data_IF_289310675624
#
_entry.id   IF_289310675624
#
_cell.length_a   1.000
_cell.length_b   1.000
_cell.length_c   1.000
_cell.angle_alpha   90.00
_cell.angle_beta   90.00
_cell.angle_gamma   90.00
#
_symmetry.space_group_name_H-M   'P 1'
#
loop_
_entity.id
_entity.type
_entity.pdbx_description
1 polymer ?
#
# COMPACT_ATOMS: atom_id res chain seq x y z
N UNK A 1 7.32 13.62 21.11
CA UNK A 1 7.04 13.07 20.12
C UNK A 1 7.79 13.69 19.13
N UNK A 2 8.41 12.30 18.19
CA UNK A 2 9.30 11.90 17.17
C UNK A 2 8.68 12.66 15.63
N UNK A 3 9.01 13.13 15.18
CA UNK A 3 8.37 13.73 13.41
C UNK A 3 9.51 13.40 12.76
N UNK A 4 9.15 12.29 11.21
CA UNK A 4 10.37 12.25 10.90
C UNK A 4 9.75 12.23 9.17
N UNK A 5 10.22 12.95 8.13
CA UNK A 5 9.90 12.99 6.45
C UNK A 5 10.81 12.09 6.25
N UNK A 6 10.15 11.33 5.49
CA UNK A 6 10.31 10.35 4.35
C UNK A 6 9.77 10.30 2.62
N UNK A 7 10.87 10.25 2.28
CA UNK A 7 10.93 10.37 0.88
C UNK A 7 11.03 9.20 0.43
N UNK A 8 10.01 8.56 -0.97
CA UNK A 8 9.82 7.63 -1.44
C UNK A 8 9.09 7.87 -2.37
N UNK A 9 8.79 7.02 -3.75
CA UNK A 9 8.09 7.52 -5.13
C UNK A 9 6.91 7.06 -4.85
N UNK A 10 6.17 7.58 -5.99
CA UNK A 10 4.47 6.91 -6.05
C UNK A 10 4.50 5.88 -7.08
N UNK A 11 3.74 4.82 -6.23
CA UNK A 11 3.94 3.46 -6.64
C UNK A 11 2.45 3.24 -7.48
N UNK A 12 1.84 3.72 -8.27
CA UNK A 12 0.96 3.97 -9.06
C UNK A 12 1.81 3.66 -10.49
N UNK A 13 1.27 2.46 -11.21
CA UNK A 13 1.68 2.52 -12.59
C UNK A 13 0.97 3.28 -13.52
N UNK A 14 2.16 4.68 -13.51
CA UNK A 14 1.89 5.93 -14.38
C UNK A 14 3.55 5.89 -14.82
N UNK A 15 3.70 6.92 -15.98
CA UNK A 15 5.02 7.17 -16.39
C UNK A 15 6.05 8.05 -15.47
N UNK A 16 5.51 9.00 -14.92
CA UNK A 16 5.46 10.36 -13.81
C UNK A 16 6.48 9.78 -13.04
N UNK A 17 6.08 8.17 -12.16
CA UNK A 17 7.12 8.39 -11.21
C UNK A 17 7.33 9.04 -10.63
N UNK A 18 6.56 10.36 -10.04
CA UNK A 18 6.52 10.98 -8.86
C UNK A 18 7.43 10.85 -7.68
N UNK A 19 8.20 12.01 -7.41
CA UNK A 19 8.49 11.85 -5.68
C UNK A 19 7.75 12.36 -4.76
N UNK A 20 7.64 11.76 -3.89
CA UNK A 20 6.63 11.63 -2.21
C UNK A 20 7.39 11.96 -0.92
N UNK A 21 6.77 12.79 -0.50
CA UNK A 21 7.34 13.01 1.19
C UNK A 21 6.23 12.72 1.93
N UNK A 22 6.22 11.76 3.16
CA UNK A 22 5.25 11.23 4.03
C UNK A 22 6.25 11.96 5.33
N UNK A 23 4.99 12.77 6.15
CA UNK A 23 5.00 13.32 7.35
C UNK A 23 4.99 11.95 8.65
N UNK A 24 5.81 11.43 9.23
CA UNK A 24 5.30 10.46 10.04
C UNK A 24 5.58 10.85 11.12
N UNK A 25 4.50 10.83 11.93
CA UNK A 25 4.91 10.67 13.60
C UNK A 25 3.94 9.70 14.37
N UNK A 26 4.54 9.64 15.43
CA UNK A 26 3.93 8.38 16.45
C UNK A 26 3.28 7.19 15.54
N UNK A 27 4.61 7.02 14.61
CA UNK A 27 4.48 5.97 13.69
C UNK A 27 3.38 5.28 12.56
N UNK A 28 2.87 6.94 12.08
CA UNK A 28 1.66 7.09 11.48
C UNK A 28 1.87 7.96 10.42
N UNK A 29 1.78 7.72 8.91
CA UNK A 29 2.02 8.64 8.34
C UNK A 29 0.37 9.91 8.66
N UNK A 30 1.05 10.91 8.59
CA UNK A 30 -0.13 11.81 9.20
C UNK A 30 -0.29 13.12 8.08
N UNK A 31 1.08 13.55 6.90
CA UNK A 31 1.07 14.09 5.70
C UNK A 31 1.80 13.49 4.82
N UNK A 32 0.88 13.84 3.49
CA UNK A 32 1.80 13.55 2.45
C UNK A 32 2.24 14.55 1.09
N UNK A 33 3.11 14.86 0.73
CA UNK A 33 3.45 15.95 -0.32
C UNK A 33 4.13 15.51 -1.44
N UNK A 34 4.10 16.68 -2.48
CA UNK A 34 5.38 16.17 -3.29
C UNK A 34 6.60 16.35 -3.12
N UNK A 35 7.66 15.67 -3.20
CA UNK A 35 8.83 16.02 -3.05
C UNK A 35 9.50 17.40 -4.09
N UNK A 36 9.17 18.36 -3.41
CA UNK A 36 10.18 19.38 -4.22
C UNK A 36 11.77 19.45 -5.16
N UNK A 37 12.19 18.23 -4.26
CA UNK A 37 13.98 18.00 -4.85
C UNK A 37 13.50 17.22 -6.09
N UNK A 38 12.30 16.47 -6.42
CA UNK A 38 11.92 15.69 -7.80
C UNK A 38 12.43 15.86 -8.72
N UNK A 39 13.18 16.09 -9.70
CA UNK A 39 13.59 17.07 -10.88
C UNK A 39 12.77 16.89 -12.11
N UNK A 40 11.43 15.96 -11.97
CA UNK A 40 10.81 16.15 -12.74
C UNK A 40 9.64 16.73 -12.61
N UNK A 41 8.81 15.73 -11.39
CA UNK A 41 7.50 16.24 -10.85
C UNK A 41 7.62 17.57 -9.79
N UNK A 42 8.65 18.35 -9.47
CA UNK A 42 9.02 19.07 -8.46
C UNK A 42 7.88 19.62 -7.45
N UNK A 43 7.57 18.64 -6.96
CA UNK A 43 6.43 18.86 -5.71
C UNK A 43 5.06 18.52 -6.23
N UNK A 44 5.22 18.79 -7.34
CA UNK A 44 3.42 18.70 -7.96
C UNK A 44 2.68 16.87 -8.18
N UNK A 45 1.63 17.09 -7.49
CA UNK A 45 0.95 15.38 -7.67
C UNK A 45 -0.16 15.45 -8.07
N UNK A 46 -0.61 14.33 -9.10
CA UNK A 46 -2.18 14.74 -9.40
C UNK A 46 -3.01 14.13 -8.53
N UNK A 47 -4.16 14.38 -8.82
CA UNK A 47 -5.59 14.43 -7.64
C UNK A 47 -5.27 13.56 -6.72
N UNK A 48 -4.84 12.67 -7.69
CA UNK A 48 -5.01 10.55 -6.44
C UNK A 48 -3.72 10.48 -5.44
N UNK A 49 -2.55 11.36 -6.03
CA UNK A 49 -1.56 11.49 -5.17
C UNK A 49 -1.80 12.14 -3.88
N UNK A 50 -2.47 13.48 -3.78
CA UNK A 50 -2.94 13.79 -3.09
C UNK A 50 -3.96 13.00 -1.90
N UNK A 51 -4.14 11.59 -2.44
CA UNK A 51 -5.45 11.17 -1.74
C UNK A 51 -5.00 9.46 -1.11
N UNK A 52 -4.24 9.54 -1.44
CA UNK A 52 -3.27 8.20 -0.58
C UNK A 52 -3.64 8.24 0.48
N UNK A 53 -3.40 9.15 1.43
CA UNK A 53 -3.55 8.15 2.84
C UNK A 53 -5.48 7.73 3.30
N UNK A 54 -6.50 8.49 2.20
CA UNK A 54 -7.57 8.01 1.81
C UNK A 54 -7.45 6.63 1.89
N UNK A 55 -6.90 6.13 0.76
CA UNK A 55 -6.32 4.49 0.79
C UNK A 55 -5.62 3.88 1.48
N UNK A 56 -4.67 4.19 2.40
CA UNK A 56 -3.86 3.41 2.99
C UNK A 56 -4.74 3.41 5.21
N UNK A 57 -5.73 4.03 4.88
CA UNK A 57 -6.52 4.21 6.17
C UNK A 57 -8.09 3.90 5.61
N UNK A 58 -8.25 3.14 4.58
CA UNK A 58 -9.61 3.14 4.30
C UNK A 58 -10.20 2.25 4.96
N UNK A 59 -11.20 1.87 5.79
CA UNK A 59 -11.89 1.02 6.82
C UNK A 59 -11.99 -0.18 6.32
N UNK A 60 -11.82 -0.20 4.83
CA UNK A 60 -12.04 -1.68 3.83
C UNK A 60 -10.47 -2.30 3.78
N UNK A 61 -9.50 -1.48 3.99
CA UNK A 61 -8.05 -1.92 3.71
C UNK A 61 -8.26 -3.16 3.86
N UNK A 62 -7.66 -4.15 2.80
CA UNK A 62 -6.89 -5.33 3.03
C UNK A 62 -5.84 -5.37 3.77
N UNK A 63 -5.85 -6.27 5.20
CA UNK A 63 -4.41 -5.95 6.33
C UNK A 63 -4.68 -7.42 6.51
N UNK A 64 -5.18 -8.56 6.29
CA UNK A 64 -5.35 -10.01 6.36
C UNK A 64 -5.31 -10.57 5.62
N UNK A 65 -4.41 -11.86 5.20
CA UNK A 65 -4.87 -12.74 4.05
C UNK A 65 -6.55 -13.26 4.56
N UNK A 66 -7.06 -13.17 3.12
CA UNK A 66 -8.23 -13.53 2.90
C UNK A 66 -8.16 -14.72 1.98
N UNK A 67 -9.02 -15.89 2.35
CA UNK A 67 -9.49 -17.33 1.52
C UNK A 67 -10.76 -17.04 1.03
N UNK A 68 -11.11 -17.88 -0.06
CA UNK A 68 -12.51 -17.90 -0.70
C UNK A 68 -12.12 -19.28 -1.51
N UNK A 69 -13.32 -20.34 -0.64
CA UNK A 69 -13.89 -21.51 -1.32
C UNK A 69 -15.08 -21.70 -1.65
N UNK A 70 -15.86 -21.93 -3.14
CA UNK A 70 -14.76 -21.86 -4.23
C UNK A 70 -14.20 -20.77 -4.40
N UNK A 71 -13.25 -20.90 -5.09
CA UNK A 71 -12.99 -19.79 -6.43
C UNK A 71 -13.99 -18.78 -6.83
N UNK A 72 -14.43 -17.74 -6.88
CA UNK A 72 -15.37 -17.16 -7.41
C UNK A 72 -16.18 -16.83 -6.75
N UNK A 73 -16.58 -17.63 -5.46
CA UNK A 73 -17.66 -17.48 -4.22
C UNK A 73 -18.01 -16.08 -3.68
N UNK A 74 -17.54 -15.33 -3.99
CA UNK A 74 -17.51 -13.86 -3.07
C UNK A 74 -17.65 -14.07 -1.35
N UNK A 75 -17.19 -15.63 -0.72
CA UNK A 75 -17.26 -15.95 0.06
C UNK A 75 -15.37 -15.99 1.10
N UNK A 76 -15.18 -14.30 1.40
CA UNK A 76 -14.43 -14.76 1.99
C UNK A 76 -13.97 -14.89 3.52
N UNK A 77 -13.01 -15.75 3.71
CA UNK A 77 -12.65 -16.03 5.16
C UNK A 77 -11.35 -15.54 5.62
N UNK A 78 -11.36 -14.63 6.62
CA UNK A 78 -10.06 -14.60 7.02
C UNK A 78 -9.12 -16.01 7.58
N UNK A 79 -7.44 -15.39 7.18
CA UNK A 79 -6.82 -17.05 7.88
C UNK A 79 -5.69 -16.32 8.02
N UNK A 80 -4.75 -17.25 8.78
CA UNK A 80 -3.74 -16.91 9.55
C UNK A 80 -2.41 -16.42 7.99
N UNK A 81 -1.29 -15.85 8.42
CA UNK A 81 -0.12 -15.86 7.41
C UNK A 81 0.01 -17.34 7.11
N UNK A 82 0.84 -18.01 7.94
CA UNK A 82 1.33 -19.62 8.33
C UNK A 82 -0.14 -20.13 7.59
N UNK A 83 -1.35 -20.31 8.24
CA UNK A 83 -2.25 -21.11 6.53
C UNK A 83 -1.72 -20.95 5.93
N UNK A 84 -2.17 -19.61 5.10
CA UNK A 84 -2.02 -18.83 3.58
C UNK A 84 -0.95 -19.20 3.09
N UNK A 85 0.61 -19.33 3.53
CA UNK A 85 1.82 -19.61 2.91
C UNK A 85 1.86 -21.13 2.77
N UNK A 86 1.40 -21.83 3.90
CA UNK A 86 0.96 -23.66 3.35
C UNK A 86 0.63 -23.65 2.06
N UNK A 87 -0.67 -23.14 2.73
CA UNK A 87 -1.68 -23.84 1.11
C UNK A 87 -1.40 -22.85 -0.06
N UNK A 88 -0.55 -22.00 -0.01
CA UNK A 88 0.20 -21.63 -1.42
C UNK A 88 1.10 -22.28 -1.89
N UNK A 89 2.11 -22.89 -0.86
CA UNK A 89 3.79 -23.79 -1.19
C UNK A 89 3.01 -25.24 -1.59
N UNK A 90 1.75 -26.00 -0.50
CA UNK A 90 1.48 -27.14 -0.88
C UNK A 90 0.84 -26.90 -2.38
N UNK A 91 0.34 -25.50 -2.94
CA UNK A 91 -0.12 -25.81 -4.59
C UNK A 91 0.95 -25.67 -5.49
N UNK A 92 2.38 -24.93 -5.04
CA UNK A 92 3.15 -25.21 -5.55
C UNK A 92 4.23 -26.14 -5.97
N UNK A 93 4.99 -26.34 -4.94
CA UNK A 93 5.38 -27.72 -4.58
C UNK A 93 5.09 -29.19 -5.13
N UNK A 94 3.51 -29.31 -5.75
CA UNK A 94 3.14 -30.58 -5.95
C UNK A 94 3.51 -30.68 -7.47
N UNK A 95 4.70 -31.72 -7.85
CA UNK A 95 4.63 -32.30 -8.98
C UNK A 95 3.41 -32.74 -9.67
#
# INVERSE_FOLDING_TARGET
MASKFCRHICPRNCYNTCGLVSLVEDRRITGLYGDPAHGYSRGHLCRFGYRYLDLFYHPERVIYPLRQVPRGSGNWRRISWDEAYELIAGKMLVE
#
